data_IF_826083501869
#
_entry.id   IF_826083501869
#
_cell.length_a   1.000
_cell.length_b   1.000
_cell.length_c   1.000
_cell.angle_alpha   90.00
_cell.angle_beta   90.00
_cell.angle_gamma   90.00
#
_symmetry.space_group_name_H-M   'P 1'
#
loop_
_entity.id
_entity.type
_entity.pdbx_description
1 polymer ?
#
# COMPACT_ATOMS: atom_id res chain seq x y z
N UNK A 1 1.68 9.61 9.78
CA UNK A 1 2.17 8.72 10.29
C UNK A 1 3.07 8.02 9.61
N UNK A 2 3.28 8.09 8.31
CA UNK A 2 4.15 7.31 7.17
C UNK A 2 5.63 8.33 7.61
N UNK A 3 5.83 9.52 7.11
CA UNK A 3 6.58 10.35 7.68
C UNK A 3 7.74 10.70 8.88
N UNK A 4 6.76 10.00 9.85
CA UNK A 4 7.32 10.05 10.95
C UNK A 4 8.35 8.49 11.77
N UNK A 5 7.74 7.03 11.11
CA UNK A 5 8.23 6.04 10.91
C UNK A 5 9.24 5.97 10.16
N UNK A 6 9.44 6.79 9.09
CA UNK A 6 10.81 7.07 8.04
C UNK A 6 11.72 7.60 8.79
N UNK A 7 11.49 8.90 9.39
CA UNK A 7 12.19 9.84 10.21
C UNK A 7 13.37 8.62 11.51
N UNK A 8 12.58 7.92 11.66
CA UNK A 8 12.67 6.96 12.75
C UNK A 8 13.40 5.72 11.90
N UNK A 9 13.65 5.85 10.76
CA UNK A 9 14.44 4.49 10.31
C UNK A 9 13.74 3.49 10.20
N UNK A 10 12.37 3.11 10.55
CA UNK A 10 11.32 2.49 10.42
C UNK A 10 10.59 2.17 8.63
N UNK A 11 11.10 1.47 7.71
CA UNK A 11 10.56 1.78 6.09
C UNK A 11 9.05 1.16 6.26
N UNK A 12 8.16 2.07 6.19
CA UNK A 12 6.83 1.89 5.61
C UNK A 12 6.16 2.38 4.44
N UNK A 13 5.28 1.48 4.04
CA UNK A 13 4.16 1.28 2.91
C UNK A 13 3.47 1.47 3.48
N UNK A 14 2.51 2.79 2.73
CA UNK A 14 1.34 2.74 3.16
C UNK A 14 0.21 2.42 2.07
N UNK A 15 -0.56 1.37 2.30
CA UNK A 15 -1.38 1.12 0.89
C UNK A 15 -2.95 1.84 1.26
N UNK A 16 -3.17 2.56 0.27
CA UNK A 16 -4.57 3.53 0.43
C UNK A 16 -5.68 3.58 -1.00
N UNK A 17 -6.75 3.93 -0.87
CA UNK A 17 -7.88 4.34 -2.01
C UNK A 17 -7.31 5.81 -2.19
N UNK A 18 -6.87 6.27 -1.68
CA UNK A 18 -6.56 8.29 -1.93
C UNK A 18 -5.00 8.46 -1.92
N UNK A 19 -4.70 7.34 -3.28
CA UNK A 19 -3.11 7.97 -3.99
C UNK A 19 -2.65 9.20 -3.52
N UNK A 20 -3.60 9.92 -4.54
CA UNK A 20 -2.96 11.41 -5.20
C UNK A 20 -2.90 12.46 -3.37
N UNK A 21 -3.48 11.90 -2.55
CA UNK A 21 -4.12 12.86 -0.85
C UNK A 21 -2.66 12.28 -0.43
N UNK A 22 -2.48 10.70 -0.79
CA UNK A 22 -1.31 10.62 0.45
C UNK A 22 -0.01 10.77 -0.33
N UNK A 23 0.35 11.00 -1.38
CA UNK A 23 1.50 11.84 -1.81
C UNK A 23 1.68 13.06 -1.55
N UNK A 24 0.50 14.21 -1.97
CA UNK A 24 0.63 15.22 -1.04
C UNK A 24 0.47 15.73 0.23
N UNK A 25 0.68 14.71 0.88
CA UNK A 25 0.95 15.40 2.70
C UNK A 25 2.49 14.53 2.86
N UNK A 26 2.97 14.10 1.74
CA UNK A 26 4.75 13.58 2.01
C UNK A 26 4.50 12.04 2.05
N UNK A 27 3.59 11.42 1.90
CA UNK A 27 3.80 9.91 2.07
C UNK A 27 5.16 9.37 0.91
N UNK A 28 6.22 8.98 0.92
CA UNK A 28 7.55 8.41 0.39
C UNK A 28 7.06 7.17 -0.53
N UNK A 29 5.97 5.97 0.30
CA UNK A 29 5.86 4.62 0.06
C UNK A 29 4.60 4.32 0.03
N UNK A 30 3.73 4.85 -1.31
CA UNK A 30 2.45 4.51 -1.32
C UNK A 30 2.11 3.75 -2.90
N UNK A 31 1.43 2.93 -1.91
CA UNK A 31 0.84 1.97 -3.22
C UNK A 31 -1.03 1.95 -3.12
N UNK A 32 -1.55 1.94 -4.47
CA UNK A 32 -2.76 2.17 -4.87
C UNK A 32 -3.56 0.54 -4.20
N UNK A 33 -4.24 0.52 -3.09
CA UNK A 33 -5.36 -0.68 -3.20
C UNK A 33 -6.58 -1.05 -3.98
N UNK A 34 -6.75 -2.13 -3.60
CA UNK A 34 -8.09 -2.62 -4.74
C UNK A 34 -9.34 -2.06 -4.87
N UNK A 35 -9.63 -1.40 -3.84
CA UNK A 35 -10.78 -0.25 -4.17
C UNK A 35 -10.90 0.63 -2.90
N UNK A 36 -12.09 2.12 -3.14
CA UNK A 36 -12.41 2.01 -2.09
C UNK A 36 -13.23 1.61 -0.89
N UNK A 37 -14.20 0.92 -0.91
CA UNK A 37 -14.92 0.00 -0.23
C UNK A 37 -14.19 -1.11 0.61
N UNK A 38 -13.38 -1.86 -0.34
CA UNK A 38 -12.65 -3.02 -0.29
C UNK A 38 -11.32 -2.68 -0.26
N UNK A 39 -10.27 -1.84 0.43
CA UNK A 39 -9.11 -1.41 -0.11
C UNK A 39 -7.93 -2.75 0.08
N UNK A 40 -8.30 -3.75 0.72
CA UNK A 40 -7.22 -4.95 0.53
C UNK A 40 -7.77 -5.86 0.43
N UNK A 41 -8.96 -6.00 -0.88
CA UNK A 41 -9.35 -7.46 -1.00
C UNK A 41 -10.66 -7.00 -1.72
N UNK A 42 -11.34 -8.25 -1.94
CA UNK A 42 -12.55 -7.97 -2.56
C UNK A 42 -13.93 -8.98 -2.15
N UNK A 43 -14.85 -8.73 -1.53
CA UNK A 43 -15.86 -10.13 -1.41
C UNK A 43 -16.65 -10.52 -2.25
N UNK A 44 -16.14 -10.04 -3.64
CA UNK A 44 -16.85 -10.68 -5.09
C UNK A 44 -16.13 -12.02 -4.98
N UNK A 45 -15.29 -11.83 -5.28
CA UNK A 45 -14.49 -13.11 -5.63
C UNK A 45 -14.34 -14.38 -4.65
N UNK A 46 -13.91 -15.22 -5.52
CA UNK A 46 -13.96 -16.93 -4.84
C UNK A 46 -12.87 -16.47 -4.20
N UNK A 47 -12.95 -17.61 -2.92
CA UNK A 47 -12.08 -17.77 -1.82
C UNK A 47 -10.54 -17.62 -2.50
N UNK A 48 -10.54 -18.47 -3.27
CA UNK A 48 -9.34 -18.76 -3.89
C UNK A 48 -8.99 -16.98 -4.56
N UNK A 49 -9.31 -16.39 -5.15
CA UNK A 49 -9.43 -15.43 -6.03
C UNK A 49 -8.69 -14.11 -5.59
N UNK A 50 -9.75 -14.19 -3.98
CA UNK A 50 -9.73 -13.26 -2.53
C UNK A 50 -7.94 -13.21 -2.55
N UNK A 51 -8.47 -14.52 -2.15
CA UNK A 51 -6.44 -15.02 -1.73
C UNK A 51 -5.24 -14.12 -2.40
N UNK A 52 -5.45 -14.69 -3.90
CA UNK A 52 -4.88 -14.07 -4.67
C UNK A 52 -4.22 -12.91 -5.05
N UNK A 53 -5.40 -11.96 -4.75
CA UNK A 53 -5.73 -10.56 -4.90
C UNK A 53 -5.12 -9.96 -3.42
N UNK A 54 -5.60 -10.27 -2.48
CA UNK A 54 -4.37 -10.20 -1.04
C UNK A 54 -2.68 -10.42 -1.06
N UNK A 55 -2.62 -11.50 -1.61
CA UNK A 55 -0.84 -11.60 -1.76
C UNK A 55 -0.79 -10.94 -2.59
N UNK A 56 -1.45 -10.63 -3.72
CA UNK A 56 -0.76 -9.36 -4.74
C UNK A 56 -0.28 -7.74 -4.33
N UNK A 57 -1.31 -7.61 -3.80
CA UNK A 57 -1.18 -6.48 -2.86
C UNK A 57 -0.62 -6.57 -1.83
N UNK A 58 0.16 -7.27 -1.25
CA UNK A 58 1.09 -7.68 -0.34
C UNK A 58 2.87 -7.62 -0.76
N UNK A 59 2.95 -8.46 -2.30
CA UNK A 59 4.01 -8.20 -2.60
C UNK A 59 4.23 -7.16 -3.06
N UNK A 60 3.18 -6.41 -4.04
CA UNK A 60 3.21 -4.82 -4.26
C UNK A 60 3.98 -4.06 -3.44
N UNK A 61 3.67 -4.26 -2.10
CA UNK A 61 3.96 -3.59 -1.07
C UNK A 61 5.26 -3.94 -0.67
N UNK A 62 5.53 -4.98 -0.67
CA UNK A 62 7.04 -5.67 -0.36
C UNK A 62 8.05 -4.93 -1.16
N UNK A 63 7.58 -4.70 -2.60
CA UNK A 63 8.24 -4.42 -3.65
C UNK A 63 9.04 -2.98 -3.59
N UNK A 64 7.39 -1.92 -3.21
CA UNK A 64 7.49 -0.74 -2.48
C UNK A 64 8.62 -0.59 -1.53
N UNK A 65 8.64 -1.26 -0.76
CA UNK A 65 9.20 -1.49 0.83
C UNK A 65 10.96 -1.65 0.35
N UNK A 66 10.96 -2.28 -0.01
CA UNK A 66 12.54 -2.81 -0.83
C UNK A 66 12.98 -1.17 -1.73
N UNK A 67 12.30 -0.87 -2.43
CA UNK A 67 12.80 0.37 -3.67
C UNK A 67 13.10 1.64 -2.69
N UNK A 68 14.53 2.08 -2.84
CA UNK A 68 14.65 3.01 -2.55
C UNK A 68 13.68 4.50 -2.50
N UNK A 69 13.79 5.34 -0.88
CA UNK A 69 12.87 6.50 -1.04
C UNK A 69 12.82 7.46 -2.55
N UNK A 70 11.16 7.16 -3.01
CA UNK A 70 11.02 8.36 -4.20
C UNK A 70 11.20 9.82 -3.42
N UNK A 71 12.26 10.40 -3.09
CA UNK A 71 12.45 11.87 -2.61
C UNK A 71 11.27 12.91 -3.52
#
# INVERSE_FOLDING_TARGET
MTTELEKAGIPVVQVTSALPIAKMIGSNRVILGHGIVHVAGDPSLSPEEEKNLRRQLVLRAMDALESEEKG
#
